data_IF_973201835579
#
_entry.id   IF_973201835579
#
_cell.length_a   1.000
_cell.length_b   1.000
_cell.length_c   1.000
_cell.angle_alpha   90.00
_cell.angle_beta   90.00
_cell.angle_gamma   90.00
#
_symmetry.space_group_name_H-M   'P 1'
#
loop_
_entity.id
_entity.type
_entity.pdbx_description
1 polymer ?
#
# COMPACT_ATOMS: atom_id res chain seq x y z
N UNK A 1 13.12 11.52 14.09
CA UNK A 1 11.76 10.52 14.22
C UNK A 1 12.68 8.99 14.68
N UNK A 2 12.30 8.47 15.61
CA UNK A 2 12.73 6.98 15.32
C UNK A 2 11.84 6.17 14.91
N UNK A 3 12.50 5.86 13.34
CA UNK A 3 11.78 5.10 12.38
C UNK A 3 11.72 3.59 13.21
N UNK A 4 12.54 2.94 14.31
CA UNK A 4 12.19 1.47 14.90
C UNK A 4 10.81 1.83 15.81
N UNK A 5 10.60 2.79 16.33
CA UNK A 5 9.34 2.88 16.96
C UNK A 5 8.51 4.06 17.01
N UNK A 6 7.60 4.26 15.94
CA UNK A 6 6.88 5.28 15.72
C UNK A 6 5.94 5.01 16.73
N UNK A 7 5.69 6.26 17.10
CA UNK A 7 3.79 5.96 17.86
C UNK A 7 2.93 6.55 16.84
N UNK A 8 1.52 6.52 16.94
CA UNK A 8 0.45 6.75 16.15
C UNK A 8 0.35 8.18 15.23
N UNK A 9 0.81 9.44 16.28
CA UNK A 9 0.81 10.33 15.81
C UNK A 9 2.02 10.98 14.50
N UNK A 10 3.21 9.87 14.77
CA UNK A 10 4.28 10.29 14.05
C UNK A 10 4.18 9.50 12.49
N UNK A 11 2.71 8.47 12.69
CA UNK A 11 2.73 7.19 11.56
C UNK A 11 1.39 8.29 10.65
N UNK A 12 0.35 9.31 11.60
CA UNK A 12 -0.30 10.26 10.89
C UNK A 12 0.76 11.16 10.23
N UNK A 13 1.25 11.73 10.58
CA UNK A 13 2.50 12.34 9.91
C UNK A 13 3.06 11.71 8.64
N UNK A 14 3.34 10.95 8.47
CA UNK A 14 4.01 9.89 7.48
C UNK A 14 2.59 9.81 6.26
N UNK A 15 1.63 9.42 6.49
CA UNK A 15 0.37 9.50 5.80
C UNK A 15 0.03 10.74 5.09
N UNK A 16 0.44 12.05 6.24
CA UNK A 16 0.23 13.26 5.33
C UNK A 16 0.99 13.54 4.37
N UNK A 17 2.50 13.10 4.79
CA UNK A 17 2.94 13.37 3.78
C UNK A 17 3.23 12.48 2.17
N UNK A 18 2.61 11.49 2.69
CA UNK A 18 1.95 10.33 0.81
C UNK A 18 1.17 11.54 0.50
N UNK A 19 0.43 11.91 0.94
CA UNK A 19 -0.48 12.55 0.28
C UNK A 19 0.15 14.19 0.01
N UNK A 20 0.88 14.49 0.22
CA UNK A 20 1.89 15.84 -0.04
C UNK A 20 3.17 15.47 -0.49
N UNK A 21 3.71 14.52 -1.02
CA UNK A 21 5.13 14.35 -1.56
C UNK A 21 5.96 15.60 -1.91
N UNK A 22 6.64 15.25 -0.89
CA UNK A 22 8.03 16.68 -1.80
C UNK A 22 8.23 16.42 -2.84
N UNK A 23 8.38 15.00 -3.09
CA UNK A 23 9.55 14.65 -4.71
C UNK A 23 8.11 13.75 -5.25
N UNK A 24 7.32 14.05 -6.47
CA UNK A 24 6.62 13.27 -7.49
C UNK A 24 7.87 12.05 -8.02
N UNK A 25 7.21 10.83 -8.28
CA UNK A 25 8.40 10.10 -8.65
C UNK A 25 8.21 10.01 -10.43
N UNK A 26 8.84 10.11 -11.13
CA UNK A 26 8.88 9.98 -12.44
C UNK A 26 8.25 8.76 -12.70
N UNK A 27 7.60 9.04 -14.01
CA UNK A 27 6.53 8.14 -14.56
C UNK A 27 7.27 7.10 -15.34
N UNK A 28 8.57 7.24 -15.81
CA UNK A 28 9.63 6.32 -16.76
C UNK A 28 10.34 5.26 -15.83
N UNK A 29 10.87 6.20 -14.73
CA UNK A 29 11.39 5.20 -13.72
C UNK A 29 10.87 4.02 -13.06
N UNK A 30 9.44 4.84 -12.45
CA UNK A 30 8.00 3.64 -11.93
C UNK A 30 8.22 2.50 -13.29
N UNK A 31 7.64 2.82 -14.33
CA UNK A 31 7.45 1.69 -15.41
C UNK A 31 8.72 0.79 -15.34
N UNK A 32 10.28 1.43 -15.79
CA UNK A 32 11.54 0.39 -15.42
C UNK A 32 11.28 -0.19 -14.18
N UNK A 33 11.13 -0.07 -13.25
CA UNK A 33 11.20 -0.40 -11.94
C UNK A 33 9.46 -1.03 -11.87
N UNK A 34 8.87 -1.34 -11.92
CA UNK A 34 7.74 -2.35 -12.39
C UNK A 34 8.18 -3.00 -13.18
N UNK A 35 8.30 -2.92 -14.17
CA UNK A 35 9.43 -4.18 -15.69
C UNK A 35 10.37 -5.23 -15.02
N UNK A 36 11.33 -4.43 -13.53
CA UNK A 36 12.34 -5.34 -13.24
C UNK A 36 11.53 -6.56 -11.84
N UNK A 37 10.38 -5.85 -11.60
CA UNK A 37 10.25 -6.19 -9.99
C UNK A 37 8.70 -7.01 -10.05
N UNK A 38 8.17 -6.71 -11.44
CA UNK A 38 6.46 -7.51 -11.25
C UNK A 38 6.93 -9.12 -11.49
N UNK A 39 6.17 -9.69 -10.45
CA UNK A 39 6.06 -11.02 -10.15
C UNK A 39 4.51 -11.54 -10.03
N UNK A 40 3.57 -12.46 -11.12
CA UNK A 40 3.06 -13.11 -11.10
C UNK A 40 2.86 -14.36 -10.48
N UNK A 41 1.91 -14.33 -9.28
CA UNK A 41 2.00 -15.73 -8.47
C UNK A 41 0.92 -16.13 -7.97
N UNK A 42 0.65 -17.28 -8.52
CA UNK A 42 -1.39 -17.35 -7.91
C UNK A 42 -1.86 -16.53 -8.11
N UNK A 43 -2.66 -16.03 -9.00
CA UNK A 43 -3.34 -14.90 -9.53
C UNK A 43 -3.15 -13.52 -8.94
N UNK A 44 -1.85 -13.37 -8.55
CA UNK A 44 -1.60 -12.28 -7.91
C UNK A 44 -0.23 -11.46 -8.65
N UNK A 45 -0.74 -10.28 -8.75
CA UNK A 45 0.52 -9.53 -9.33
C UNK A 45 1.13 -8.67 -8.21
N UNK A 46 2.64 -8.62 -8.09
CA UNK A 46 3.66 -8.55 -7.02
C UNK A 46 4.59 -7.51 -7.72
N UNK A 47 4.63 -6.01 -7.26
CA UNK A 47 6.05 -5.22 -7.92
C UNK A 47 6.04 -4.11 -6.54
N UNK A 48 7.45 -4.05 -6.89
CA UNK A 48 7.77 -2.68 -5.82
C UNK A 48 8.69 -2.16 -6.60
N UNK A 49 8.19 -0.32 -5.73
CA UNK A 49 8.57 0.48 -6.69
C UNK A 49 9.56 1.61 -5.71
N UNK A 50 11.06 1.91 -5.35
CA UNK A 50 11.56 2.86 -4.54
C UNK A 50 11.96 3.77 -4.90
N UNK A 51 11.39 4.72 -3.88
CA UNK A 51 11.50 6.14 -3.62
C UNK A 51 12.62 6.77 -2.76
N UNK A 52 13.94 6.68 -3.54
CA UNK A 52 15.45 6.95 -3.10
C UNK A 52 15.60 8.02 -2.44
N UNK A 53 14.48 8.98 -3.26
CA UNK A 53 14.75 10.23 -2.22
C UNK A 53 14.05 10.69 -0.83
N UNK A 54 13.09 9.82 -1.05
CA UNK A 54 12.25 9.23 0.63
C UNK A 54 13.27 8.71 1.21
N UNK A 55 14.03 7.53 0.75
CA UNK A 55 13.80 6.31 1.58
C UNK A 55 12.81 5.08 1.30
N UNK A 56 12.00 5.18 0.99
CA UNK A 56 11.16 4.51 0.80
C UNK A 56 10.80 3.49 -0.42
N UNK A 57 10.23 2.65 -0.47
CA UNK A 57 9.99 1.32 -0.94
C UNK A 57 8.12 1.03 -1.19
N UNK A 58 7.27 1.12 -1.79
CA UNK A 58 6.18 0.98 -1.83
C UNK A 58 6.19 -0.48 -2.86
N UNK A 59 5.53 -1.22 -1.59
CA UNK A 59 4.99 -2.62 -2.55
C UNK A 59 3.43 -3.14 -2.83
N UNK A 60 3.45 -2.99 -3.86
CA UNK A 60 2.07 -3.88 -4.30
C UNK A 60 1.64 -4.99 -4.80
N UNK A 61 0.61 -5.23 -4.31
CA UNK A 61 0.05 -6.55 -4.26
C UNK A 61 -1.71 -6.03 -4.75
N UNK A 62 -1.91 -6.78 -6.31
CA UNK A 62 -2.78 -6.91 -6.55
C UNK A 62 -3.48 -8.61 -7.10
N UNK A 63 -4.55 -8.74 -6.09
CA UNK A 63 -5.07 -9.85 -6.92
C UNK A 63 -5.93 -9.81 -7.97
N UNK A 64 -5.57 -10.43 -8.99
CA UNK A 64 -6.20 -10.51 -10.39
C UNK A 64 -7.75 -11.53 -10.51
N UNK A 65 -8.32 -10.87 -9.41
CA UNK A 65 -9.64 -11.13 -8.74
C UNK A 65 -10.74 -10.07 -9.80
N UNK A 66 -12.19 -10.31 -10.26
CA UNK A 66 -12.63 -9.51 -10.98
C UNK A 66 -12.96 -8.32 -10.40
N UNK A 67 -12.85 -8.16 -9.13
CA UNK A 67 -12.98 -7.23 -8.40
C UNK A 67 -11.84 -6.33 -8.45
N UNK A 68 -11.41 -5.66 -9.64
CA UNK A 68 -10.19 -4.39 -10.14
C UNK A 68 -9.88 -3.35 -8.81
N UNK A 69 -11.11 -3.33 -9.00
CA UNK A 69 -10.79 -1.87 -7.26
C UNK A 69 -9.96 -2.09 -5.92
N UNK A 70 -9.87 -3.59 -5.85
CA UNK A 70 -9.31 -4.02 -4.49
C UNK A 70 -7.62 -4.31 -4.83
N UNK A 71 -6.40 -3.63 -4.06
CA UNK A 71 -5.45 -3.88 -4.08
C UNK A 71 -4.82 -2.91 -2.54
N UNK A 72 -3.47 -3.74 -2.34
CA UNK A 72 -3.03 -3.44 -0.95
C UNK A 72 -1.59 -2.43 -1.54
N UNK A 73 -1.20 -1.73 -0.63
CA UNK A 73 0.32 -0.84 -1.10
C UNK A 73 0.68 -1.10 0.41
N UNK A 74 1.89 -2.12 0.46
CA UNK A 74 2.85 -2.00 2.10
C UNK A 74 4.14 -0.86 1.51
N UNK A 75 3.80 0.33 2.37
CA UNK A 75 5.01 0.61 2.52
C UNK A 75 6.35 1.33 3.68
N UNK A 76 7.26 0.88 3.53
CA UNK A 76 8.47 0.44 4.14
C UNK A 76 9.57 1.23 3.72
N UNK A 77 10.69 1.63 5.06
CA UNK A 77 11.67 2.06 4.92
C UNK A 77 12.82 1.33 3.78
N UNK A 78 13.63 1.71 3.31
CA UNK A 78 14.93 0.88 2.33
C UNK A 78 15.74 0.30 3.31
N UNK A 79 15.88 0.95 4.06
CA UNK A 79 17.03 0.73 5.30
C UNK A 79 16.94 0.00 6.56
N UNK A 80 16.00 -0.28 7.07
CA UNK A 80 15.65 -0.94 7.66
C UNK A 80 14.50 -2.22 7.75
N UNK A 81 14.22 -2.18 6.25
CA UNK A 81 12.95 -2.63 5.96
C UNK A 81 11.74 -2.47 6.84
N UNK A 82 11.35 -1.97 7.65
CA UNK A 82 10.48 -1.83 8.94
C UNK A 82 9.32 -0.75 8.00
N UNK A 83 8.20 -1.55 8.33
CA UNK A 83 6.72 -1.77 7.45
C UNK A 83 6.13 -0.39 8.41
N UNK A 84 5.89 0.31 7.79
CA UNK A 84 5.49 1.72 7.98
C UNK A 84 3.70 1.69 8.51
N UNK A 85 3.25 1.59 6.86
CA UNK A 85 1.82 1.45 6.66
C UNK A 85 1.55 0.36 5.91
N UNK A 86 0.42 -0.46 5.88
CA UNK A 86 -0.56 -0.76 4.65
C UNK A 86 -1.53 0.02 3.81
N UNK A 87 -1.51 0.47 2.83
CA UNK A 87 -3.04 0.72 2.40
C UNK A 87 -3.74 -0.09 1.71
N UNK A 88 -4.83 -0.38 2.24
CA UNK A 88 -6.10 -0.96 1.62
C UNK A 88 -7.11 0.03 1.38
N UNK A 89 -6.99 -0.58 -0.52
CA UNK A 89 -8.06 0.05 -1.29
C UNK A 89 -9.46 -0.62 -1.98
N UNK A 90 -10.53 -0.23 -1.43
CA UNK A 90 -11.52 -1.07 -2.15
C UNK A 90 -13.07 -0.90 -1.37
N UNK A 91 -13.89 -0.51 -2.14
CA UNK A 91 -15.56 0.08 -1.74
C UNK A 91 -16.04 -0.61 -0.59
N UNK A 92 -15.81 -2.13 -0.91
CA UNK A 92 -16.44 -3.31 0.07
C UNK A 92 -16.18 -3.63 1.05
N UNK A 93 -14.58 -3.21 1.36
CA UNK A 93 -13.78 -3.97 2.64
C UNK A 93 -14.02 -3.29 4.03
N UNK A 94 -14.35 -4.19 4.68
CA UNK A 94 -14.50 -4.17 5.90
C UNK A 94 -13.76 -4.74 6.95
N UNK A 95 -13.62 -3.47 8.14
CA UNK A 95 -12.39 -4.51 9.09
C UNK A 95 -13.14 -3.52 10.15
N UNK A 96 -12.95 -4.46 11.28
CA UNK A 96 -13.53 -4.10 12.91
C UNK A 96 -12.60 -4.03 13.93
N UNK A 97 -12.16 -2.54 14.36
CA UNK A 97 -11.46 -1.96 15.79
C UNK A 97 -11.90 -2.85 16.68
N UNK A 98 -10.92 -2.81 18.02
CA UNK A 98 -11.30 -2.91 19.29
C UNK A 98 -12.20 -4.27 19.33
N UNK A 99 -12.23 -5.14 18.86
CA UNK A 99 -12.97 -6.57 18.31
C UNK A 99 -13.41 -6.97 19.53
N UNK A 100 -14.93 -7.80 20.06
CA UNK A 100 -15.21 -7.59 21.62
C UNK A 100 -14.64 -6.96 22.41
N UNK A 101 -14.64 -5.53 22.41
CA UNK A 101 -14.59 -4.55 23.61
C UNK A 101 -15.86 -4.05 23.43
N UNK A 102 -16.02 -2.91 24.53
CA UNK A 102 -17.24 -1.76 24.79
C UNK A 102 -16.85 -0.71 23.58
N UNK A 103 -15.65 -0.79 22.88
CA UNK A 103 -15.25 0.25 21.88
C UNK A 103 -15.61 -0.47 20.60
N UNK A 104 -16.28 -1.41 20.51
CA UNK A 104 -15.70 -1.83 19.25
C UNK A 104 -16.22 -1.05 17.91
N UNK A 105 -15.89 -0.60 16.76
CA UNK A 105 -15.85 -0.18 15.76
C UNK A 105 -15.91 -0.15 14.54
N UNK A 106 -16.76 -0.98 13.46
CA UNK A 106 -17.02 -1.27 12.20
C UNK A 106 -16.75 -0.23 11.34
N UNK A 107 -15.38 -0.17 10.55
CA UNK A 107 -14.74 1.40 9.53
C UNK A 107 -14.90 0.43 8.21
N UNK A 108 -15.68 0.80 7.27
CA UNK A 108 -16.12 0.71 6.18
C UNK A 108 -14.95 1.19 5.13
N UNK A 109 -14.51 0.87 3.68
CA UNK A 109 -14.18 1.17 2.88
C UNK A 109 -12.60 1.16 2.82
N UNK A 110 -11.89 1.68 1.97
CA UNK A 110 -11.01 1.81 2.03
C UNK A 110 -10.15 2.76 3.07
N UNK A 111 -8.75 1.94 3.56
CA UNK A 111 -8.17 2.17 5.14
C UNK A 111 -7.30 1.61 5.33
N UNK A 112 -6.58 2.18 6.26
CA UNK A 112 -5.12 2.01 6.82
C UNK A 112 -4.46 1.31 7.65
N UNK A 113 -3.12 0.47 7.81
CA UNK A 113 -3.09 -0.57 9.06
C UNK A 113 -1.95 0.32 9.07
N UNK A 114 -1.59 0.83 10.40
CA UNK A 114 -0.32 1.56 11.19
C UNK A 114 0.34 0.38 11.75
N UNK A 115 1.62 -0.25 10.67
CA UNK A 115 2.35 -1.09 11.44
C UNK A 115 3.40 -1.12 12.21
N UNK A 116 3.96 -0.15 12.48
CA UNK A 116 5.04 0.09 13.43
C UNK A 116 4.16 1.23 14.60
N UNK A 117 4.19 0.93 15.62
CA UNK A 117 5.35 -0.16 16.46
C UNK A 117 5.04 -1.56 15.98
N UNK A 118 5.38 -2.71 15.94
CA UNK A 118 5.40 -4.11 15.94
C UNK A 118 4.45 -4.53 17.33
N UNK A 119 3.60 -5.27 16.20
CA UNK A 119 2.71 -6.15 17.49
C UNK A 119 2.18 -7.25 16.08
N UNK A 120 2.77 -8.15 15.99
CA UNK A 120 2.36 -9.29 14.97
C UNK A 120 1.47 -10.16 15.74
N UNK A 121 0.87 -10.22 16.96
CA UNK A 121 -0.08 -10.92 17.61
C UNK A 121 -1.01 -9.59 18.45
N UNK A 122 -0.94 -8.18 18.14
CA UNK A 122 -2.22 -7.59 18.33
C UNK A 122 -2.70 -7.22 17.59
N UNK A 123 -4.55 -6.56 18.10
CA UNK A 123 -5.46 -6.62 16.94
C UNK A 123 -5.04 -5.34 16.70
N UNK A 124 -4.51 -4.98 14.93
CA UNK A 124 -4.18 -3.98 14.51
C UNK A 124 -5.44 -2.98 14.30
N UNK A 125 -6.21 -2.02 14.86
CA UNK A 125 -7.26 -1.20 14.38
C UNK A 125 -6.58 -0.74 13.11
N UNK A 126 -7.07 0.10 12.59
CA UNK A 126 -7.31 0.25 11.30
C UNK A 126 -7.75 2.09 10.91
N UNK A 127 -7.53 2.92 10.47
CA UNK A 127 -7.96 4.16 9.95
C UNK A 127 -8.65 4.49 8.65
N UNK A 128 -10.07 4.93 8.53
CA UNK A 128 -10.27 4.71 7.36
C UNK A 128 -9.13 5.98 6.40
N UNK A 129 -9.80 5.87 5.46
CA UNK A 129 -8.88 6.88 4.58
C UNK A 129 -9.86 6.97 2.96
N UNK A 130 -9.51 8.25 2.49
CA UNK A 130 -9.91 8.84 1.13
C UNK A 130 -9.90 7.86 -0.14
N UNK A 131 -9.84 8.11 -1.49
CA UNK A 131 -10.01 7.46 -2.38
C UNK A 131 -8.29 7.26 -2.74
N UNK A 132 -7.85 6.90 -3.43
CA UNK A 132 -6.22 6.71 -3.81
C UNK A 132 -5.66 8.30 -4.51
N UNK A 133 -6.76 8.52 -4.85
CA UNK A 133 -6.42 10.18 -5.62
C UNK A 133 -5.77 11.28 -4.24
N UNK A 134 -6.31 10.88 -3.51
CA UNK A 134 -5.05 11.96 -2.12
C UNK A 134 -3.90 11.19 -2.08
N UNK A 135 -3.14 10.36 -2.82
CA UNK A 135 -2.07 9.33 -2.40
C UNK A 135 -1.09 9.90 -3.76
N UNK A 136 -0.67 10.75 -4.50
CA UNK A 136 0.32 11.11 -5.55
C UNK A 136 0.76 9.78 -6.31
N UNK A 137 1.75 9.54 -5.62
CA UNK A 137 2.93 8.66 -5.94
C UNK A 137 2.15 7.35 -5.96
N UNK A 138 1.38 7.23 -5.11
CA UNK A 138 0.80 5.16 -4.64
C UNK A 138 -0.75 5.21 -6.12
N UNK A 139 -0.94 6.60 -6.46
CA UNK A 139 -1.86 6.62 -7.90
C UNK A 139 -1.19 6.50 -8.63
N UNK A 140 0.22 7.04 -9.17
CA UNK A 140 0.91 7.00 -9.98
C UNK A 140 1.30 5.32 -10.67
N UNK A 141 1.41 5.27 -9.26
CA UNK A 141 2.43 3.81 -9.27
C UNK A 141 0.87 3.03 -10.09
N UNK A 142 -0.17 2.85 -9.30
CA UNK A 142 -1.05 2.25 -9.67
C UNK A 142 -1.56 2.08 -10.79
N UNK A 143 -1.81 3.30 -11.88
CA UNK A 143 -1.92 3.73 -12.92
C UNK A 143 -0.53 2.83 -13.96
N UNK A 144 0.47 3.25 -13.80
CA UNK A 144 1.59 2.70 -14.47
C UNK A 144 1.54 0.62 -14.45
N UNK A 145 1.42 0.33 -13.46
CA UNK A 145 1.26 -1.07 -12.71
C UNK A 145 0.25 -1.51 -13.71
N UNK A 146 -1.06 -1.20 -13.72
CA UNK A 146 -2.61 -1.33 -14.32
C UNK A 146 -2.15 -0.98 -16.18
N UNK A 147 -1.44 -0.17 -16.56
CA UNK A 147 -1.30 0.18 -18.17
C UNK A 147 0.04 -1.15 -18.47
N UNK A 148 0.74 -1.51 -17.48
CA UNK A 148 1.99 -2.60 -17.97
C UNK A 148 1.60 -3.99 -17.41
N UNK A 149 0.09 -4.43 -17.12
CA UNK A 149 -0.60 -5.64 -16.73
C UNK A 149 -1.45 -5.21 -18.39
N UNK A 150 -2.32 -4.64 -18.53
CA UNK A 150 -2.95 -4.07 -19.52
C UNK A 150 -2.50 -4.33 -21.16
N UNK A 151 -1.21 -3.96 -21.47
CA UNK A 151 0.09 -3.91 -22.47
C UNK A 151 0.24 -5.19 -22.85
N UNK A 152 0.99 -6.13 -21.38
CA UNK A 152 1.65 -7.62 -21.55
C UNK A 152 0.87 -8.46 -21.40
N UNK A 153 -0.37 -8.36 -21.70
CA UNK A 153 -1.22 -9.92 -21.46
C UNK A 153 -1.36 -10.25 -20.69
N UNK A 154 -0.27 -10.64 -19.36
CA UNK A 154 0.14 -11.48 -18.48
C UNK A 154 -0.92 -12.03 -17.70
N UNK A 155 -1.45 -13.38 -18.30
CA UNK A 155 -2.82 -13.79 -17.18
C UNK A 155 -1.88 -14.89 -16.46
N UNK A 156 -2.60 -15.27 -15.57
CA UNK A 156 -2.05 -16.25 -14.82
C UNK A 156 -2.35 -17.89 -16.20
N UNK A 157 -1.23 -18.19 -17.13
CA UNK A 157 -1.47 -19.00 -17.96
C UNK A 157 -1.61 -20.38 -17.60
N UNK A 158 -2.52 -20.24 -16.78
CA UNK A 158 -3.25 -21.89 -15.98
C UNK A 158 -3.41 -22.33 -16.74
N UNK A 159 -3.28 -23.94 -16.88
CA UNK A 159 -3.32 -25.27 -17.06
C UNK A 159 -4.50 -25.66 -16.67
#
# INVERSE_FOLDING_TARGET
>A
MDLNNLNENEVRVLINAEKNPTNIMEYQDIINQIHQTLILTSHTYRCSVKDNKRGIVYRFQIHSTPITTRFLVGLMFIENRIHLIRLDFGDDLRHVNNYGTKSELVILGSHAHLNSPAGKYVSKNVIPIGSIDEFKNVKKIKDALDEFISYTHITDNGR
#
